data_IF_127514181363
#
_entry.id   IF_127514181363
#
_cell.length_a   1.000
_cell.length_b   1.000
_cell.length_c   1.000
_cell.angle_alpha   90.00
_cell.angle_beta   90.00
_cell.angle_gamma   90.00
#
_symmetry.space_group_name_H-M   'P 1'
#
loop_
_entity.id
_entity.type
_entity.pdbx_description
1 polymer ?
#
# COMPACT_ATOMS: atom_id res chain seq x y z
N UNK A 1 18.27 19.57 11.92
CA UNK A 1 16.31 19.19 11.11
C UNK A 1 17.35 18.23 10.34
N UNK A 2 16.26 16.88 9.97
CA UNK A 2 16.86 16.08 9.56
C UNK A 2 16.62 16.39 8.22
N UNK A 3 17.08 15.92 6.85
CA UNK A 3 16.86 16.29 5.56
C UNK A 3 15.41 15.50 5.50
N UNK A 4 14.63 16.12 4.50
CA UNK A 4 13.43 15.80 3.58
C UNK A 4 13.93 13.71 3.54
N UNK A 5 12.89 12.95 4.02
CA UNK A 5 12.76 11.66 3.26
C UNK A 5 12.77 11.38 1.85
N UNK A 6 13.67 10.74 1.34
CA UNK A 6 13.30 10.51 -0.27
C UNK A 6 12.23 8.98 -0.17
N UNK A 7 10.91 9.45 -1.01
CA UNK A 7 10.01 8.14 -0.74
C UNK A 7 9.66 8.15 -2.34
N UNK A 8 10.20 6.69 -2.76
CA UNK A 8 10.14 6.30 -4.15
C UNK A 8 8.24 6.05 -4.36
N UNK A 9 7.69 6.21 -5.67
CA UNK A 9 6.63 5.47 -6.21
C UNK A 9 7.06 4.70 -7.13
N UNK A 10 6.15 3.18 -7.04
CA UNK A 10 6.81 2.31 -7.94
C UNK A 10 5.93 2.79 -9.46
N UNK A 11 6.80 2.75 -10.23
CA UNK A 11 6.22 3.80 -11.25
C UNK A 11 6.38 2.96 -12.75
N UNK A 12 5.64 1.38 -12.56
CA UNK A 12 5.54 0.33 -13.52
C UNK A 12 4.30 0.32 -14.30
N UNK A 13 2.85 0.85 -13.14
CA UNK A 13 1.67 1.06 -13.46
C UNK A 13 1.07 1.23 -12.35
N UNK A 14 0.00 2.18 -12.30
CA UNK A 14 -1.30 2.43 -11.67
C UNK A 14 -1.66 4.09 -11.46
N UNK A 15 -1.79 4.08 -10.22
CA UNK A 15 -2.18 5.58 -9.69
C UNK A 15 -0.72 6.43 -9.25
N UNK A 16 0.56 6.14 -9.94
CA UNK A 16 1.91 6.76 -9.89
C UNK A 16 1.67 8.33 -9.61
N UNK A 17 1.27 9.26 -10.54
CA UNK A 17 0.97 10.91 -10.39
C UNK A 17 -0.01 10.97 -9.29
N UNK A 18 -0.84 10.33 -8.80
CA UNK A 18 -1.47 10.84 -7.77
C UNK A 18 -0.78 10.54 -6.14
N UNK A 19 0.22 9.39 -6.15
CA UNK A 19 0.46 9.05 -4.69
C UNK A 19 2.16 10.24 -4.85
N UNK A 20 2.46 10.90 -6.07
CA UNK A 20 3.76 11.36 -5.74
C UNK A 20 2.85 13.32 -5.57
N UNK A 21 1.94 13.60 -6.08
CA UNK A 21 1.43 14.56 -5.55
C UNK A 21 0.93 14.74 -4.09
N UNK A 22 0.73 13.34 -3.38
CA UNK A 22 0.09 13.21 -2.22
C UNK A 22 1.32 13.23 -1.20
N UNK A 23 2.11 12.81 -1.05
CA UNK A 23 3.99 12.59 -0.79
C UNK A 23 4.92 14.56 -0.84
N UNK A 24 4.19 14.76 -1.89
CA UNK A 24 5.05 16.25 -2.20
C UNK A 24 4.28 17.00 -0.96
N UNK A 25 2.85 16.51 -0.14
CA UNK A 25 2.49 17.68 0.73
C UNK A 25 2.70 17.02 1.61
N UNK A 26 3.40 16.22 2.27
CA UNK A 26 3.72 15.66 3.36
C UNK A 26 5.13 15.38 3.53
N UNK A 27 5.99 16.83 3.05
CA UNK A 27 7.82 16.85 3.70
C UNK A 27 8.25 16.01 3.25
N UNK A 28 8.21 14.81 2.58
CA UNK A 28 9.14 14.03 1.34
C UNK A 28 9.28 14.55 0.10
N UNK A 29 10.69 14.08 -0.22
CA UNK A 29 10.96 14.47 -1.56
C UNK A 29 10.15 12.58 -2.76
N UNK A 30 9.38 13.03 -3.08
CA UNK A 30 8.47 12.28 -4.07
C UNK A 30 9.93 11.92 -5.22
N UNK A 31 9.49 10.48 -5.39
CA UNK A 31 10.29 10.10 -6.94
C UNK A 31 9.97 8.90 -7.38
N UNK A 32 9.60 8.75 -8.65
CA UNK A 32 9.79 7.99 -9.51
C UNK A 32 10.62 6.43 -9.46
N UNK A 33 10.41 5.23 -9.11
CA UNK A 33 11.38 4.06 -8.85
C UNK A 33 11.04 2.85 -10.06
N UNK A 34 11.78 2.80 -10.96
CA UNK A 34 11.28 1.97 -12.21
C UNK A 34 12.23 0.98 -12.60
N UNK A 35 13.43 1.00 -11.61
CA UNK A 35 14.85 0.43 -11.56
C UNK A 35 15.02 0.14 -10.37
N UNK A 36 16.34 -0.67 -10.66
CA UNK A 36 16.97 -1.47 -9.14
C UNK A 36 17.79 -0.32 -8.80
N UNK A 37 18.69 0.23 -9.31
CA UNK A 37 19.29 1.62 -8.86
C UNK A 37 18.25 2.76 -8.42
N UNK A 38 17.28 2.79 -9.02
CA UNK A 38 16.82 4.62 -8.38
C UNK A 38 16.17 3.60 -6.90
N UNK A 39 15.18 2.05 -6.86
CA UNK A 39 14.71 1.39 -5.81
C UNK A 39 16.19 1.52 -4.74
N UNK A 40 17.17 1.51 -4.82
CA UNK A 40 18.27 1.81 -3.80
C UNK A 40 18.76 2.78 -3.53
N UNK A 41 17.67 4.29 -4.05
CA UNK A 41 18.49 5.81 -3.50
C UNK A 41 16.80 6.12 -3.00
N UNK A 42 16.20 5.15 -2.33
CA UNK A 42 14.88 6.14 -1.72
C UNK A 42 14.79 4.71 0.20
N UNK A 43 14.29 6.21 0.96
CA UNK A 43 14.30 5.75 2.27
C UNK A 43 13.45 4.98 2.25
N UNK A 44 12.23 5.18 1.33
CA UNK A 44 11.21 4.46 1.93
C UNK A 44 9.83 4.22 0.14
N UNK A 45 9.03 3.28 0.04
CA UNK A 45 8.51 2.91 -1.34
C UNK A 45 6.85 2.98 -0.68
N UNK A 46 6.03 3.73 -1.96
CA UNK A 46 4.27 3.38 -2.08
C UNK A 46 4.54 2.38 -3.73
N UNK A 47 3.75 1.76 -3.63
CA UNK A 47 3.52 0.73 -4.29
C UNK A 47 1.97 0.77 -4.69
N UNK A 48 1.66 1.74 -5.67
CA UNK A 48 0.63 1.81 -5.90
C UNK A 48 -0.92 1.14 -6.40
N UNK A 49 -1.92 1.92 -5.84
CA UNK A 49 -2.96 0.91 -6.92
C UNK A 49 -2.73 0.71 -8.06
N UNK A 50 -3.71 -0.17 -8.88
CA UNK A 50 -3.70 -0.64 -10.46
C UNK A 50 -3.86 -2.40 -10.72
N UNK A 51 -3.40 -2.54 -11.64
CA UNK A 51 -3.85 -4.11 -11.83
C UNK A 51 -2.46 -5.37 -11.23
N UNK A 52 -3.03 -5.86 -10.19
CA UNK A 52 -1.60 -6.66 -9.46
C UNK A 52 -1.23 -7.21 -10.93
N UNK A 53 -1.87 -8.34 -11.51
CA UNK A 53 -1.12 -9.18 -12.16
C UNK A 53 -0.13 -8.60 -13.42
N UNK A 54 -0.24 -7.48 -14.21
CA UNK A 54 0.30 -6.79 -14.88
C UNK A 54 1.47 -6.08 -13.47
N UNK A 55 1.23 -5.91 -12.87
CA UNK A 55 2.28 -5.10 -11.96
C UNK A 55 3.61 -6.02 -11.53
N UNK A 56 3.01 -7.14 -11.44
CA UNK A 56 4.05 -8.61 -11.12
C UNK A 56 4.59 -9.07 -12.84
N UNK A 57 4.39 -8.84 -13.30
CA UNK A 57 4.92 -9.01 -14.64
C UNK A 57 6.04 -7.93 -14.80
N UNK A 58 5.47 -6.56 -14.99
CA UNK A 58 6.29 -5.77 -14.48
C UNK A 58 7.44 -5.58 -13.76
N UNK A 59 7.11 -5.85 -12.61
CA UNK A 59 8.21 -5.95 -11.73
C UNK A 59 9.18 -6.86 -11.65
N UNK A 60 9.16 -8.21 -12.48
CA UNK A 60 9.73 -9.17 -12.97
C UNK A 60 10.28 -8.78 -14.18
N UNK A 61 9.64 -7.87 -15.49
CA UNK A 61 10.56 -7.83 -16.67
C UNK A 61 11.38 -6.74 -16.11
N UNK A 62 11.28 -5.41 -15.23
CA UNK A 62 12.27 -4.63 -14.89
C UNK A 62 13.53 -5.16 -14.21
N UNK A 63 13.14 -6.46 -13.51
CA UNK A 63 14.28 -7.03 -12.70
C UNK A 63 14.05 -6.14 -11.60
N UNK A 64 13.28 -5.87 -10.77
CA UNK A 64 12.66 -4.98 -9.95
C UNK A 64 12.21 -5.98 -8.57
N UNK A 65 11.39 -7.24 -8.86
CA UNK A 65 10.90 -8.28 -8.02
C UNK A 65 11.99 -8.37 -6.82
N UNK A 66 13.43 -9.02 -7.47
CA UNK A 66 14.12 -9.69 -6.09
C UNK A 66 14.98 -8.57 -5.47
N UNK A 67 15.13 -7.85 -5.80
CA UNK A 67 15.81 -6.64 -4.98
C UNK A 67 14.72 -5.77 -3.98
N UNK A 68 13.88 -5.90 -4.53
CA UNK A 68 12.51 -4.87 -4.07
C UNK A 68 11.87 -5.92 -2.23
N UNK A 69 12.16 -7.72 -3.26
CA UNK A 69 12.10 -7.91 -1.74
C UNK A 69 13.17 -7.90 -0.70
N UNK A 70 14.45 -8.13 -0.98
CA UNK A 70 15.65 -8.03 -0.04
C UNK A 70 15.39 -6.51 0.46
N UNK A 71 14.41 -5.34 -0.39
CA UNK A 71 14.80 -4.18 0.60
C UNK A 71 13.80 -4.21 1.88
N UNK A 72 12.57 -5.33 1.40
CA UNK A 72 11.40 -5.13 2.22
C UNK A 72 11.78 -5.70 3.30
N UNK A 73 12.18 -7.31 3.37
CA UNK A 73 13.34 -7.53 4.22
C UNK A 73 14.02 -7.50 4.80
N UNK A 74 14.80 -6.69 4.31
CA UNK A 74 15.87 -5.31 5.33
C UNK A 74 15.18 -4.77 6.08
N UNK A 75 13.64 -4.49 6.23
CA UNK A 75 13.29 -3.65 6.57
C UNK A 75 12.78 -2.10 6.26
N UNK A 76 12.92 -1.64 5.03
CA UNK A 76 12.82 -1.28 4.09
C UNK A 76 11.05 -0.50 4.61
N UNK A 77 10.61 0.12 5.06
CA UNK A 77 9.37 0.83 4.88
C UNK A 77 8.91 1.13 3.38
N UNK A 78 7.65 0.08 3.26
CA UNK A 78 6.69 0.16 2.51
C UNK A 78 5.21 0.50 2.58
N UNK A 79 4.56 1.32 1.30
CA UNK A 79 2.83 1.06 1.87
C UNK A 79 2.34 0.72 0.42
N UNK A 80 1.11 0.25 0.56
CA UNK A 80 0.41 -0.43 -0.35
C UNK A 80 -0.98 0.01 -0.30
N UNK A 81 -1.22 0.31 -1.86
CA UNK A 81 -2.41 0.78 -1.83
C UNK A 81 -3.19 -0.02 -2.75
N UNK A 82 -4.48 -0.81 -2.05
CA UNK A 82 -5.42 -1.91 -3.52
C UNK A 82 -4.60 -2.87 -4.22
N UNK A 83 -3.83 -2.47 -5.17
CA UNK A 83 -3.31 -3.41 -6.16
C UNK A 83 -2.22 -3.46 -5.32
N UNK A 84 -1.40 -2.64 -4.58
CA UNK A 84 0.26 -2.63 -3.74
C UNK A 84 -0.76 -3.70 -2.23
N UNK A 85 -1.20 -3.55 -1.85
CA UNK A 85 -1.64 -4.13 -0.47
C UNK A 85 -1.91 -6.07 -1.23
N UNK A 86 -1.68 -6.50 -2.65
CA UNK A 86 -1.72 -7.19 -2.67
C UNK A 86 -0.43 -8.06 -3.71
N UNK A 87 0.18 -6.63 -3.62
CA UNK A 87 1.59 -7.05 -3.89
C UNK A 87 2.54 -7.29 -2.26
N UNK A 88 2.05 -6.88 -1.53
CA UNK A 88 2.81 -7.06 0.00
C UNK A 88 2.55 -8.26 0.23
N UNK A 89 1.17 -8.63 0.46
CA UNK A 89 0.82 -10.08 1.06
C UNK A 89 1.26 -11.13 0.98
N UNK A 90 1.69 -12.37 1.89
CA UNK A 90 2.07 -13.57 1.86
C UNK A 90 1.25 -14.39 1.08
N UNK A 91 0.26 -14.11 1.03
CA UNK A 91 -0.95 -15.29 0.35
C UNK A 91 -2.09 -14.55 -0.11
N UNK A 92 -2.16 -14.99 -1.92
CA UNK A 92 -3.15 -14.33 -2.42
C UNK A 92 -4.22 -15.84 -3.11
N UNK A 93 -5.68 -15.14 -2.78
CA UNK A 93 -6.83 -16.18 -3.02
C UNK A 93 -6.98 -15.41 -4.44
N UNK A 94 -7.76 -16.42 -5.30
CA UNK A 94 -8.29 -15.60 -6.35
C UNK A 94 -7.15 -15.34 -7.47
N UNK A 95 -6.04 -15.66 -7.38
CA UNK A 95 -5.20 -15.03 -8.52
C UNK A 95 -4.93 -15.87 -9.62
N UNK A 96 -4.45 -15.32 -10.62
CA UNK A 96 -4.10 -15.58 -11.93
C UNK A 96 -2.74 -16.48 -11.83
N UNK A 97 -3.13 -17.74 -12.75
CA UNK A 97 -1.85 -18.90 -13.07
C UNK A 97 -0.49 -17.90 -13.03
N UNK A 98 0.59 -18.39 -12.45
CA UNK A 98 1.94 -17.43 -12.31
C UNK A 98 1.41 -16.51 -11.60
N UNK A 99 1.18 -15.41 -11.03
CA UNK A 99 0.77 -14.62 -10.43
C UNK A 99 1.26 -14.83 -8.43
N UNK A 100 2.62 -14.02 -8.32
CA UNK A 100 3.06 -14.54 -7.05
C UNK A 100 3.00 -12.58 -6.63
N UNK A 101 3.56 -12.66 -5.44
CA UNK A 101 3.27 -11.78 -4.52
C UNK A 101 4.87 -11.04 -4.01
N UNK A 102 5.50 -9.97 -3.53
CA UNK A 102 6.65 -9.49 -2.89
C UNK A 102 6.23 -9.95 -1.78
N UNK A 103 5.02 -10.30 -0.89
CA UNK A 103 5.38 -10.85 0.12
C UNK A 103 5.83 -9.85 1.46
N UNK A 104 5.93 -10.16 2.76
CA UNK A 104 6.48 -8.91 3.70
C UNK A 104 4.89 -9.10 4.72
N UNK A 105 4.23 -9.21 4.20
CA UNK A 105 2.83 -8.53 5.34
C UNK A 105 1.99 -10.23 5.59
N UNK A 106 2.35 -10.59 6.88
CA UNK A 106 1.86 -12.26 7.00
C UNK A 106 0.05 -12.31 7.04
N UNK A 107 -0.19 -11.68 6.15
CA UNK A 107 -1.85 -11.61 5.98
C UNK A 107 -1.91 -12.83 4.23
N UNK A 108 -3.33 -13.18 4.46
CA UNK A 108 -3.97 -13.74 2.68
C UNK A 108 -4.78 -12.39 2.28
N UNK A 109 -4.78 -12.43 1.87
CA UNK A 109 -5.79 -11.47 0.58
C UNK A 109 -6.45 -11.86 -0.83
N UNK A 110 -7.64 -11.80 -0.38
CA UNK A 110 -8.24 -12.02 -1.37
C UNK A 110 -8.75 -10.98 -2.30
N UNK A 111 -8.40 -11.12 -4.12
CA UNK A 111 -8.46 -9.98 -5.17
C UNK A 111 -10.18 -9.68 -5.58
N UNK A 112 -10.73 -8.72 -5.81
CA UNK A 112 -12.28 -8.10 -6.43
C UNK A 112 -13.01 -8.75 -5.55
N UNK A 113 -13.12 -8.51 -4.76
CA UNK A 113 -13.54 -9.50 -3.19
C UNK A 113 -14.71 -8.84 -2.46
N UNK A 114 -15.38 -6.86 -3.26
CA UNK A 114 -16.88 -7.31 -2.77
C UNK A 114 -17.57 -7.29 -4.08
N UNK A 115 -17.42 -8.23 -4.78
CA UNK A 115 -18.44 -8.54 -5.83
C UNK A 115 -18.48 -7.59 -7.02
N UNK A 116 -18.74 -8.63 -8.18
CA UNK A 116 -18.92 -8.15 -9.55
C UNK A 116 -19.66 -7.04 -9.54
N UNK A 117 -21.11 -6.53 -8.88
CA UNK A 117 -22.10 -5.44 -8.91
C UNK A 117 -21.55 -4.41 -8.22
N UNK A 118 -20.32 -4.33 -7.44
CA UNK A 118 -20.11 -3.36 -6.71
C UNK A 118 -19.06 -2.90 -7.59
N UNK A 119 -18.43 -2.09 -8.50
CA UNK A 119 -17.14 -1.99 -9.26
C UNK A 119 -16.52 -0.74 -8.26
N UNK A 120 -17.30 0.00 -7.64
CA UNK A 120 -16.66 1.20 -6.74
C UNK A 120 -17.41 1.38 -5.82
N UNK A 121 -17.25 2.55 -4.18
CA UNK A 121 -17.94 2.78 -3.65
C UNK A 121 -17.24 3.75 -2.37
N UNK A 122 -17.76 4.37 -1.78
CA UNK A 122 -17.12 5.04 -0.85
C UNK A 122 -17.40 4.66 0.49
N UNK A 123 -16.53 4.58 1.62
CA UNK A 123 -16.94 4.52 2.96
C UNK A 123 -16.49 5.06 3.77
N UNK A 124 -16.84 5.49 5.23
CA UNK A 124 -16.10 6.49 6.32
C UNK A 124 -15.48 4.86 6.91
N UNK A 125 -13.86 5.00 6.97
CA UNK A 125 -13.32 3.97 7.89
C UNK A 125 -12.48 5.00 9.04
N UNK A 126 -13.03 4.43 10.42
CA UNK A 126 -11.84 4.63 11.49
C UNK A 126 -10.66 3.63 11.09
N UNK A 127 -9.63 4.72 11.37
CA UNK A 127 -8.51 3.68 10.90
C UNK A 127 -7.08 4.14 12.95
N UNK A 128 -7.39 3.08 13.57
CA UNK A 128 -6.35 3.35 14.64
C UNK A 128 -5.18 3.69 14.25
N UNK A 129 -4.76 4.90 14.93
CA UNK A 129 -3.22 5.89 14.73
C UNK A 129 -3.03 6.93 13.68
N UNK A 130 -4.73 6.80 13.04
CA UNK A 130 -4.54 7.19 11.32
C UNK A 130 -5.47 8.60 11.75
N UNK A 131 -6.65 7.41 11.76
CA UNK A 131 -8.22 8.68 11.68
C UNK A 131 -9.08 8.40 12.90
N UNK A 132 -9.00 8.00 13.69
CA UNK A 132 -9.85 7.76 15.07
C UNK A 132 -10.17 8.83 15.71
N UNK A 133 -11.50 8.49 16.67
CA UNK A 133 -11.89 9.63 17.33
C UNK A 133 -10.84 10.36 18.46
N UNK A 134 -10.74 11.29 18.73
CA UNK A 134 -11.76 12.29 18.04
C UNK A 134 -12.03 12.82 16.64
N UNK A 135 -11.06 12.71 16.13
CA UNK A 135 -10.73 12.78 14.78
C UNK A 135 -11.70 12.18 13.79
N UNK A 136 -12.19 13.02 12.24
CA UNK A 136 -13.29 12.42 11.94
C UNK A 136 -12.85 11.19 11.22
N UNK A 137 -13.86 10.37 10.52
CA UNK A 137 -13.42 9.11 10.21
C UNK A 137 -12.44 9.16 8.29
N UNK A 138 -11.74 9.00 7.81
CA UNK A 138 -11.27 8.33 6.85
C UNK A 138 -11.99 8.46 5.72
N UNK A 139 -12.62 9.08 4.81
CA UNK A 139 -13.13 8.75 3.68
C UNK A 139 -12.32 7.91 2.73
N UNK A 140 -12.60 6.63 2.39
CA UNK A 140 -11.85 5.49 1.46
C UNK A 140 -12.55 5.26 0.60
N UNK A 141 -12.13 5.39 -0.54
CA UNK A 141 -12.59 5.13 -2.51
C UNK A 141 -12.06 3.52 -2.68
N UNK A 142 -12.95 2.88 -2.69
CA UNK A 142 -12.62 1.45 -2.94
C UNK A 142 -13.18 1.45 -4.67
N UNK A 143 -12.24 0.58 -5.43
CA UNK A 143 -12.62 0.38 -6.28
C UNK A 143 -11.79 -1.20 -6.74
N UNK A 144 -12.81 -2.07 -7.66
CA UNK A 144 -12.88 -3.53 -7.42
C UNK A 144 -11.85 -4.11 -6.64
N UNK A 145 -12.04 -3.29 -4.97
CA UNK A 145 -10.98 -3.71 -4.45
C UNK A 145 -10.80 -5.19 -4.12
N UNK A 146 -9.40 -5.17 -3.21
CA UNK A 146 -9.19 -6.37 -2.37
C UNK A 146 -9.75 -6.58 -0.67
N UNK A 147 -10.04 -7.11 -0.12
CA UNK A 147 -9.69 -7.57 1.01
C UNK A 147 -8.92 -8.23 2.28
N UNK A 148 -8.73 -7.88 3.24
CA UNK A 148 -7.73 -9.15 3.84
C UNK A 148 -8.64 -10.51 4.58
N UNK A 149 -8.54 -11.47 4.03
CA UNK A 149 -9.54 -12.42 4.12
C UNK A 149 -8.82 -13.37 5.78
N UNK A 150 -7.51 -13.06 6.38
CA UNK A 150 -7.26 -13.77 7.16
C UNK A 150 -5.55 -12.78 7.93
N UNK A 151 -5.16 -12.72 8.96
CA UNK A 151 -4.04 -11.94 9.60
C UNK A 151 -3.05 -12.98 10.26
N UNK A 152 -2.00 -12.93 10.53
CA UNK A 152 -1.55 -13.43 11.63
C UNK A 152 -1.20 -12.45 12.94
N UNK A 153 -0.70 -13.31 13.86
CA UNK A 153 -0.75 -12.22 15.16
C UNK A 153 0.22 -11.12 15.19
N UNK A 154 0.90 -11.08 14.30
CA UNK A 154 2.30 -10.36 14.23
C UNK A 154 1.69 -8.76 13.47
N UNK A 155 0.78 -9.39 12.80
CA UNK A 155 -0.27 -8.12 11.90
C UNK A 155 -1.26 -7.10 12.68
N UNK A 156 -0.75 -6.33 12.56
CA UNK A 156 -1.96 -5.18 13.50
C UNK A 156 -3.17 -4.39 12.12
N UNK A 157 -4.37 -4.89 12.95
CA UNK A 157 -5.76 -4.30 12.20
C UNK A 157 -5.55 -3.20 12.48
N UNK A 158 -5.19 -2.12 11.39
CA UNK A 158 -5.67 -0.42 11.45
C UNK A 158 -7.07 -0.18 11.41
N UNK A 159 -7.94 -0.83 10.36
CA UNK A 159 -9.40 -0.63 10.18
C UNK A 159 -10.04 -1.51 9.38
N UNK A 160 -11.54 -1.60 9.80
CA UNK A 160 -12.19 -2.66 9.33
C UNK A 160 -13.37 -1.94 7.92
N UNK A 161 -13.82 -1.97 7.05
CA UNK A 161 -15.18 -2.02 6.92
C UNK A 161 -16.32 -1.91 7.60
N UNK A 162 -17.14 -0.87 7.55
CA UNK A 162 -18.68 -1.14 8.65
C UNK A 162 -19.35 -1.94 8.56
N UNK A 163 -19.73 -2.02 7.29
CA UNK A 163 -21.18 -2.63 6.30
C UNK A 163 -21.06 -4.48 6.40
N UNK A 164 -19.84 -4.66 5.86
CA UNK A 164 -19.07 -6.27 6.03
C UNK A 164 -18.51 -6.67 6.66
N UNK A 165 -17.84 -6.05 7.43
CA UNK A 165 -16.85 -6.29 8.87
C UNK A 165 -15.03 -6.66 8.33
N UNK A 166 -15.12 -6.59 6.93
CA UNK A 166 -14.04 -6.80 6.32
C UNK A 166 -12.87 -5.92 6.35
N UNK A 167 -11.67 -6.30 6.85
CA UNK A 167 -10.31 -5.71 7.02
C UNK A 167 -9.87 -5.25 6.19
N UNK A 168 -10.04 -3.81 6.09
CA UNK A 168 -9.26 -2.82 4.85
C UNK A 168 -7.89 -1.79 4.72
N UNK A 169 -7.73 -1.79 6.25
CA UNK A 169 -5.76 -1.44 6.61
C UNK A 169 -5.13 -2.02 7.35
N UNK A 170 -4.48 -2.64 7.29
CA UNK A 170 -3.20 -3.68 8.16
C UNK A 170 -1.62 -2.24 8.07
N UNK A 171 -1.24 -3.12 9.19
CA UNK A 171 0.67 -2.54 9.45
C UNK A 171 1.40 -3.72 10.26
N UNK A 172 2.60 -3.95 9.75
CA UNK A 172 3.38 -5.05 10.33
C UNK A 172 4.86 -4.37 10.12
N UNK A 173 5.23 -4.11 11.47
CA UNK A 173 6.40 -3.37 11.32
C UNK A 173 6.56 -2.14 10.54
N UNK A 174 7.35 -1.90 9.32
CA UNK A 174 7.66 -0.78 8.53
C UNK A 174 6.67 -1.16 7.20
N UNK A 175 5.69 -1.87 7.24
CA UNK A 175 5.14 -1.96 5.88
C UNK A 175 3.22 -1.77 6.44
N UNK A 176 3.18 -0.96 5.60
CA UNK A 176 1.28 -0.31 5.78
C UNK A 176 0.54 -0.89 4.74
N UNK A 177 -0.46 -1.45 4.61
CA UNK A 177 -1.25 -1.57 2.98
C UNK A 177 -2.71 -1.36 3.54
N UNK A 178 -3.51 -0.75 2.74
CA UNK A 178 -5.13 -0.30 2.70
C UNK A 178 -5.73 -1.22 1.35
N UNK A 179 -6.60 -1.37 1.15
CA UNK A 179 -7.31 -2.20 0.21
C UNK A 179 -8.16 -0.96 -0.72
N UNK A 180 -8.02 -0.03 -0.07
CA UNK A 180 -8.99 1.60 -1.04
C UNK A 180 -7.76 2.41 -1.04
N UNK A 181 -8.58 3.43 -2.12
CA UNK A 181 -6.71 4.93 -2.56
C UNK A 181 -6.79 5.59 -2.26
N UNK A 182 -5.93 6.17 -1.25
CA UNK A 182 -5.87 7.00 0.32
C UNK A 182 -5.72 8.28 -1.20
N UNK A 183 -5.00 8.07 -1.83
CA UNK A 183 -4.55 9.04 -3.40
C UNK A 183 -5.67 10.22 -4.12
N UNK A 184 -6.86 9.21 -4.08
CA UNK A 184 -7.33 9.87 -4.75
C UNK A 184 -8.80 10.95 -4.28
N UNK A 185 -8.50 10.78 -2.76
CA UNK A 185 -9.30 11.81 -1.57
C UNK A 185 -9.24 13.30 -1.30
N UNK A 186 -7.65 13.39 -1.16
CA UNK A 186 -7.17 14.60 -1.11
C UNK A 186 -7.20 14.92 0.82
N UNK A 187 -7.38 13.50 0.98
CA UNK A 187 -6.76 13.70 2.60
C UNK A 187 -5.73 12.77 2.92
N UNK A 188 -4.73 13.60 3.27
CA UNK A 188 -3.14 13.30 3.26
C UNK A 188 -2.95 12.64 4.79
N UNK A 189 -3.78 12.21 5.54
CA UNK A 189 -3.37 11.26 6.55
C UNK A 189 -2.58 10.22 6.47
N UNK A 190 -3.35 9.48 5.69
CA UNK A 190 -2.44 8.35 5.49
C UNK A 190 -0.51 8.55 4.91
N UNK A 191 -1.09 9.06 3.88
CA UNK A 191 0.32 9.36 3.39
C UNK A 191 1.63 9.97 4.33
N UNK A 192 0.90 10.71 5.20
CA UNK A 192 1.99 11.66 6.40
C UNK A 192 2.13 10.36 7.45
N UNK A 193 1.23 9.70 7.91
CA UNK A 193 1.50 8.42 8.36
C UNK A 193 2.74 7.29 8.11
N UNK A 194 2.43 7.08 6.63
CA UNK A 194 3.60 6.86 6.10
C UNK A 194 5.05 7.39 6.11
N UNK A 195 4.85 8.49 5.84
CA UNK A 195 6.28 9.42 5.35
C UNK A 195 7.09 9.41 7.25
N UNK A 196 6.09 9.58 7.78
CA UNK A 196 6.58 9.55 9.22
C UNK A 196 7.11 7.82 9.72
N UNK A 197 6.84 7.00 9.08
CA UNK A 197 7.44 5.63 9.69
C UNK A 197 8.40 5.62 8.74
N UNK A 198 8.93 6.29 7.94
CA UNK A 198 9.77 6.20 6.99
C UNK A 198 10.88 6.92 7.94
N UNK A 199 10.39 8.51 8.55
CA UNK A 199 11.54 9.62 9.27
C UNK A 199 11.62 8.33 10.61
N UNK A 200 11.11 7.57 11.26
CA UNK A 200 11.35 6.66 12.16
C UNK A 200 12.92 5.76 11.83
N UNK A 201 12.94 5.53 10.58
CA UNK A 201 14.07 4.29 10.50
C UNK A 201 15.16 4.99 9.44
N UNK A 202 15.03 6.47 9.34
CA UNK A 202 16.23 7.39 8.59
C UNK A 202 17.25 8.13 9.85
#
# INVERSE_FOLDING_TARGET
>A
MGSAPVVGVLALQGDVAEHLRALAQTGATPVSVRRPDELAAVDGLVIPGGESTTMWKLTTAFEVAEPLRKRLSGGMPAFGSCAGMIMLADRLLDGVDGQETLGGIAMTVRRNAFGRQVDSFESDICLDGIAAPPDPPFRAVFIRAPWVEAVSEQVTVLGTERVTGRIVAVRQGPLLATSFHPELTGDLRIHRYFVDMVRERT
#
